data_IF_345075883498
#
_entry.id   IF_345075883498
#
_cell.length_a   1.000
_cell.length_b   1.000
_cell.length_c   1.000
_cell.angle_alpha   90.00
_cell.angle_beta   90.00
_cell.angle_gamma   90.00
#
_symmetry.space_group_name_H-M   'P 1'
#
loop_
_entity.id
_entity.type
_entity.pdbx_description
1 polymer ?
#
# COMPACT_ATOMS: atom_id res chain seq x y z
N UNK A 1 8.46 45.28 0.13
CA UNK A 1 7.46 44.17 0.88
C UNK A 1 7.61 44.10 1.85
N UNK A 2 6.73 44.23 2.77
CA UNK A 2 6.38 43.95 4.21
C UNK A 2 7.03 42.66 4.83
N UNK A 3 7.77 42.76 5.75
CA UNK A 3 8.55 41.38 5.91
C UNK A 3 7.62 40.40 6.18
N UNK A 4 6.52 40.56 6.45
CA UNK A 4 5.47 39.69 6.64
C UNK A 4 5.33 38.80 5.65
N UNK A 5 5.22 39.65 4.11
CA UNK A 5 4.79 38.93 3.32
C UNK A 5 5.82 38.54 2.62
N UNK A 6 7.05 38.87 2.73
CA UNK A 6 8.24 37.79 2.69
C UNK A 6 8.47 36.89 2.94
N UNK A 7 8.59 36.55 4.39
CA UNK A 7 8.29 35.61 5.35
C UNK A 7 6.70 34.06 4.42
N UNK A 8 5.93 35.04 4.49
CA UNK A 8 4.77 34.05 3.59
C UNK A 8 5.51 33.28 2.51
N UNK A 9 6.11 34.15 1.58
CA UNK A 9 6.35 33.72 -0.06
C UNK A 9 7.40 32.77 0.75
N UNK A 10 8.25 33.22 1.32
CA UNK A 10 9.87 31.87 1.69
C UNK A 10 8.76 30.61 2.21
N UNK A 11 8.49 30.19 3.07
CA UNK A 11 7.01 29.02 3.49
C UNK A 11 6.28 28.45 2.46
N UNK A 12 5.76 29.45 1.75
CA UNK A 12 5.07 28.77 0.39
C UNK A 12 5.90 28.14 -0.71
N UNK A 13 7.54 28.70 -0.89
CA UNK A 13 8.31 28.40 -1.49
C UNK A 13 8.72 26.82 -1.57
N UNK A 14 9.06 27.07 0.02
CA UNK A 14 9.68 25.98 0.88
C UNK A 14 8.56 24.56 0.84
N UNK A 15 7.39 24.87 1.51
CA UNK A 15 6.22 23.98 1.46
C UNK A 15 6.26 23.01 -0.24
N UNK A 16 6.15 23.97 -0.91
CA UNK A 16 5.93 23.65 -2.20
C UNK A 16 7.58 22.48 -2.60
N UNK A 17 8.40 23.59 -2.35
CA UNK A 17 9.53 22.62 -2.77
C UNK A 17 10.03 21.41 -2.05
N UNK A 18 9.17 20.85 -0.94
CA UNK A 18 8.96 19.71 0.13
C UNK A 18 8.08 18.73 -0.92
N UNK A 19 6.98 19.71 -1.02
CA UNK A 19 5.82 18.84 -1.82
C UNK A 19 6.37 18.00 -3.16
N UNK A 20 7.38 19.15 -4.06
CA UNK A 20 7.61 18.63 -5.39
C UNK A 20 9.07 17.24 -5.30
N UNK A 21 9.82 17.49 -4.02
CA UNK A 21 10.65 16.75 -4.08
C UNK A 21 10.08 15.67 -3.53
N UNK A 22 8.95 15.46 -2.48
CA UNK A 22 8.70 14.04 -2.34
C UNK A 22 7.77 13.29 -3.47
N UNK A 23 7.05 13.94 -4.35
CA UNK A 23 6.51 13.68 -5.68
C UNK A 23 7.40 12.96 -6.42
N UNK A 24 9.00 13.64 -6.60
CA UNK A 24 9.43 13.03 -7.56
C UNK A 24 10.68 11.64 -6.63
N UNK A 25 10.20 11.93 -5.13
CA UNK A 25 10.81 10.62 -4.83
C UNK A 25 9.80 9.43 -5.17
N UNK A 26 8.44 9.94 -5.25
CA UNK A 26 7.30 8.56 -5.49
C UNK A 26 7.52 8.35 -6.93
N UNK A 27 7.68 9.33 -7.88
CA UNK A 27 7.90 8.88 -9.43
C UNK A 27 9.26 7.65 -9.40
N UNK A 28 10.07 8.21 -8.84
CA UNK A 28 11.67 7.40 -9.09
C UNK A 28 10.99 5.96 -8.32
N UNK A 29 10.41 5.52 -7.53
CA UNK A 29 10.02 4.77 -6.46
C UNK A 29 8.45 3.81 -6.56
N UNK A 30 7.82 4.41 -7.34
CA UNK A 30 6.84 3.82 -7.48
C UNK A 30 6.30 2.15 -8.45
N UNK A 31 7.59 2.28 -9.24
CA UNK A 31 7.52 1.00 -10.09
C UNK A 31 8.42 0.12 -10.11
N UNK A 32 8.50 0.42 -8.66
CA UNK A 32 10.24 -0.26 -8.03
C UNK A 32 9.89 -2.01 -7.64
N UNK A 33 10.07 -2.32 -8.60
CA UNK A 33 9.85 -4.20 -9.09
C UNK A 33 10.90 -5.14 -7.94
N UNK A 34 11.25 -5.02 -6.50
CA UNK A 34 12.07 -5.86 -6.38
C UNK A 34 11.49 -7.43 -6.08
N UNK A 35 11.35 -8.34 -6.59
CA UNK A 35 10.59 -9.27 -6.18
C UNK A 35 11.25 -10.15 -5.98
N UNK A 36 10.88 -11.12 -4.62
CA UNK A 36 12.33 -11.98 -4.20
C UNK A 36 10.95 -12.91 -3.65
N UNK A 37 11.53 -14.58 -3.54
CA UNK A 37 10.63 -15.29 -2.94
C UNK A 37 10.83 -15.27 -1.74
N UNK A 38 9.53 -15.76 -1.03
CA UNK A 38 9.22 -15.40 0.04
C UNK A 38 8.71 -16.43 0.82
N UNK A 39 8.24 -15.95 2.10
CA UNK A 39 7.22 -16.50 2.86
C UNK A 39 5.66 -16.64 2.98
N UNK A 40 5.70 -15.38 2.36
CA UNK A 40 4.12 -14.79 2.49
C UNK A 40 4.17 -13.71 1.75
N UNK A 41 2.86 -13.47 0.85
CA UNK A 41 2.93 -12.26 0.17
C UNK A 41 1.96 -11.44 1.01
N UNK A 42 2.14 -10.22 1.34
CA UNK A 42 1.59 -8.99 2.25
C UNK A 42 0.83 -8.40 0.71
N UNK A 43 -0.94 -8.17 1.20
CA UNK A 43 -1.84 -7.14 0.14
C UNK A 43 -2.50 -6.09 0.95
N UNK A 44 -1.67 -5.19 0.90
CA UNK A 44 -2.32 -4.16 1.41
C UNK A 44 -3.88 -3.75 0.92
N UNK A 45 -5.03 -3.40 1.59
CA UNK A 45 -6.15 -3.01 1.59
C UNK A 45 -6.34 -1.85 0.78
N UNK A 46 -7.43 -1.06 0.26
CA UNK A 46 -8.06 -0.24 0.06
C UNK A 46 -9.34 -0.47 -0.29
N UNK A 47 -10.24 0.82 0.31
CA UNK A 47 -11.58 0.59 -0.22
C UNK A 47 -12.05 -0.25 -1.14
N UNK A 48 -13.24 -1.36 -0.40
CA UNK A 48 -13.80 -2.84 -0.94
C UNK A 48 -14.47 -2.04 -2.16
N UNK A 49 -15.11 -1.34 -2.29
CA UNK A 49 -16.04 -1.21 -2.88
C UNK A 49 -16.06 0.50 -3.84
N UNK A 50 -16.27 0.57 -4.82
CA UNK A 50 -16.84 1.41 -5.71
C UNK A 50 -18.10 1.94 -6.27
N UNK A 51 -19.42 2.54 -6.57
CA UNK A 51 -20.51 2.24 -6.58
C UNK A 51 -20.76 1.07 -7.02
N UNK A 52 -21.25 0.34 -5.46
CA UNK A 52 -21.63 -1.21 -5.19
C UNK A 52 -20.79 -2.26 -6.23
N UNK A 53 -19.73 -2.04 -6.73
CA UNK A 53 -18.70 -3.16 -7.52
C UNK A 53 -17.47 -2.81 -6.64
N UNK A 54 -16.82 -4.06 -6.79
CA UNK A 54 -15.62 -3.89 -6.40
C UNK A 54 -14.89 -3.22 -6.88
N UNK A 55 -14.08 -2.40 -5.97
CA UNK A 55 -12.54 -1.63 -6.41
C UNK A 55 -11.61 -1.42 -7.61
N UNK A 56 -11.89 -1.49 -8.21
CA UNK A 56 -10.72 -1.77 -9.30
C UNK A 56 -9.25 -2.10 -8.92
N UNK A 57 -8.90 -1.21 -7.77
CA UNK A 57 -7.74 -0.92 -7.34
C UNK A 57 -7.46 -2.03 -6.65
N UNK A 58 -8.18 -2.78 -5.76
CA UNK A 58 -8.61 -3.56 -5.46
C UNK A 58 -9.09 -4.80 -5.45
N UNK A 59 -9.26 -5.21 -6.66
CA UNK A 59 -9.07 -6.07 -7.54
C UNK A 59 -7.49 -6.23 -7.69
N UNK A 60 -7.03 -5.25 -8.73
CA UNK A 60 -5.93 -5.28 -9.42
C UNK A 60 -4.67 -5.42 -8.45
N UNK A 61 -4.72 -5.53 -7.36
CA UNK A 61 -3.75 -5.76 -6.21
C UNK A 61 -3.78 -7.37 -5.76
N UNK A 62 -5.38 -7.67 -5.52
CA UNK A 62 -4.98 -8.93 -5.80
C UNK A 62 -4.83 -10.16 -6.78
N UNK A 63 -5.16 -9.74 -7.78
CA UNK A 63 -4.76 -10.37 -8.86
C UNK A 63 -3.60 -10.65 -8.96
N UNK A 64 -2.66 -9.32 -8.88
CA UNK A 64 -1.11 -9.54 -9.21
C UNK A 64 -0.22 -10.27 -8.16
N UNK A 65 -1.16 -10.52 -6.68
CA UNK A 65 -1.02 -11.56 -5.38
C UNK A 65 -1.06 -12.61 -6.11
N UNK A 66 -2.09 -13.13 -6.43
CA UNK A 66 -2.34 -14.56 -7.03
C UNK A 66 -1.71 -14.82 -8.00
N UNK A 67 -1.26 -14.32 -9.08
CA UNK A 67 -0.63 -14.40 -10.19
C UNK A 67 0.92 -14.66 -9.48
N UNK A 68 1.73 -13.84 -8.51
CA UNK A 68 2.85 -14.40 -7.77
C UNK A 68 2.54 -15.59 -6.93
N UNK A 69 1.51 -15.58 -6.36
CA UNK A 69 1.19 -16.86 -5.58
C UNK A 69 0.98 -18.37 -6.84
N UNK A 70 0.57 -18.15 -7.75
CA UNK A 70 0.52 -18.98 -8.64
C UNK A 70 1.55 -19.68 -9.91
N UNK A 71 3.23 -18.23 -9.57
CA UNK A 71 4.57 -18.60 -9.78
C UNK A 71 5.05 -19.09 -8.62
N UNK A 72 4.52 -19.45 -7.70
CA UNK A 72 4.96 -19.85 -6.57
C UNK A 72 6.16 -19.02 -5.94
N UNK A 73 6.41 -17.45 -6.10
CA UNK A 73 6.71 -16.46 -5.35
C UNK A 73 6.66 -16.65 -3.50
N UNK A 74 5.77 -17.19 -3.02
CA UNK A 74 5.28 -17.80 -1.71
C UNK A 74 4.00 -18.24 -1.60
N UNK A 75 3.98 -19.23 -0.76
CA UNK A 75 2.97 -20.29 -0.63
C UNK A 75 1.87 -19.76 0.02
N UNK A 76 1.51 -18.74 1.04
CA UNK A 76 0.48 -17.79 1.64
C UNK A 76 0.56 -16.64 1.14
N UNK A 77 -0.38 -16.21 1.71
CA UNK A 77 -1.32 -14.77 1.38
C UNK A 77 -1.70 -14.65 2.39
N UNK A 78 -1.28 -12.92 2.58
CA UNK A 78 -1.50 -11.66 3.68
C UNK A 78 -2.54 -10.98 3.18
N UNK A 79 -3.61 -10.92 3.90
CA UNK A 79 -4.64 -9.73 3.24
C UNK A 79 -4.78 -8.69 4.14
N UNK A 80 -4.58 -7.62 4.44
CA UNK A 80 -4.11 -6.51 5.27
C UNK A 80 -5.36 -5.48 5.32
N UNK A 81 -6.35 -5.19 5.83
CA UNK A 81 -7.03 -3.67 5.58
C UNK A 81 -8.59 -4.20 6.65
N UNK A 82 -8.53 -3.39 7.36
CA UNK A 82 -9.93 -2.87 8.27
C UNK A 82 -11.54 -3.02 7.59
N UNK A 83 -12.74 -2.65 8.56
CA UNK A 83 -14.10 -1.73 7.86
C UNK A 83 -13.46 -0.60 6.85
N UNK A 84 -14.40 -0.50 5.88
CA UNK A 84 -14.33 1.09 4.91
C UNK A 84 -15.47 1.75 5.53
N UNK A 85 -14.83 2.72 6.90
CA UNK A 85 -15.88 3.37 7.21
C UNK A 85 -17.03 3.47 6.16
N UNK A 86 -16.99 3.76 4.82
CA UNK A 86 -18.30 3.86 4.24
C UNK A 86 -19.79 2.92 4.15
N UNK A 87 -18.73 2.14 3.88
CA UNK A 87 -19.32 0.75 2.89
C UNK A 87 -20.08 -0.47 4.02
N UNK A 88 -18.85 -0.53 5.40
CA UNK A 88 -19.18 -1.13 6.33
C UNK A 88 -17.91 -3.04 5.68
N UNK A 89 -17.95 -2.57 4.55
CA UNK A 89 -17.67 -3.82 4.62
C UNK A 89 -15.97 -3.91 4.82
N UNK A 90 -15.52 -5.01 4.87
CA UNK A 90 -14.03 -5.36 5.63
C UNK A 90 -12.79 -5.67 4.53
N UNK A 91 -12.24 -4.81 4.19
CA UNK A 91 -10.85 -5.17 2.69
C UNK A 91 -10.39 -6.35 2.86
N UNK A 92 -9.88 -6.65 3.97
CA UNK A 92 -9.26 -7.88 3.98
C UNK A 92 -9.95 -8.92 3.78
N UNK A 93 -11.07 -9.69 4.49
CA UNK A 93 -12.79 -9.70 3.73
C UNK A 93 -12.64 -10.07 1.99
N UNK A 94 -12.60 -9.14 1.71
CA UNK A 94 -13.04 -8.74 0.27
C UNK A 94 -12.05 -9.43 -0.60
N UNK A 95 -10.77 -8.82 -0.31
CA UNK A 95 -9.78 -9.34 -0.86
C UNK A 95 -9.72 -11.11 -0.81
N UNK A 96 -10.04 -11.80 0.08
CA UNK A 96 -9.97 -13.16 0.82
C UNK A 96 -11.04 -13.55 -0.61
N UNK A 97 -12.19 -13.18 -0.53
CA UNK A 97 -13.14 -13.46 -1.47
C UNK A 97 -13.15 -13.79 -3.23
N UNK A 98 -12.00 -12.46 -3.42
CA UNK A 98 -11.67 -12.26 -4.56
C UNK A 98 -10.61 -13.44 -4.83
N UNK A 99 -9.92 -13.53 -3.74
CA UNK A 99 -8.25 -14.70 -4.37
C UNK A 99 -9.58 -16.45 -4.21
N UNK A 100 -10.20 -16.50 -3.46
CA UNK A 100 -11.17 -17.92 -3.79
C UNK A 100 -11.58 -17.70 -5.00
N UNK A 101 -12.28 -16.98 -5.52
CA UNK A 101 -12.71 -17.06 -6.75
C UNK A 101 -11.47 -17.12 -8.00
N UNK A 102 -10.38 -16.89 -7.36
CA UNK A 102 -9.16 -17.27 -8.59
C UNK A 102 -8.69 -17.61 -8.16
N UNK A 103 -9.02 -19.07 -7.24
CA UNK A 103 -8.45 -20.46 -7.19
C UNK A 103 -7.50 -20.58 -6.32
N UNK A 104 -7.71 -19.88 -5.26
CA UNK A 104 -6.42 -19.83 -4.26
C UNK A 104 -7.09 -20.75 -2.89
N UNK A 105 -6.18 -21.75 -2.34
CA UNK A 105 -7.06 -22.03 -1.63
C UNK A 105 -7.20 -21.82 0.01
N UNK A 106 -7.97 -21.82 0.37
CA UNK A 106 -8.55 -20.91 2.09
C UNK A 106 -7.25 -21.25 2.80
N UNK A 107 -6.72 -22.79 2.93
CA UNK A 107 -5.96 -22.77 4.03
C UNK A 107 -4.30 -21.36 3.49
N UNK A 108 -3.94 -21.27 2.74
CA UNK A 108 -3.25 -20.47 2.25
C UNK A 108 -3.17 -19.05 1.76
N UNK A 109 -4.83 -18.54 2.85
CA UNK A 109 -4.74 -17.07 2.84
C UNK A 109 -5.14 -16.92 4.76
N UNK A 110 -4.05 -16.00 4.95
CA UNK A 110 -4.05 -15.53 5.80
C UNK A 110 -5.08 -13.97 6.12
N UNK A 111 -5.66 -13.44 7.74
CA UNK A 111 -6.44 -12.02 7.20
C UNK A 111 -5.79 -11.09 8.49
N UNK A 112 -5.64 -10.26 8.25
CA UNK A 112 -5.16 -9.08 9.28
C UNK A 112 -6.64 -8.26 8.70
N UNK A 113 -7.49 -8.14 9.54
CA UNK A 113 -9.00 -7.40 9.57
C UNK A 113 -9.22 -6.22 10.29
N UNK A 114 -8.29 -5.38 11.05
CA UNK A 114 -8.53 -4.47 12.02
C UNK A 114 -8.13 -3.46 12.03
N UNK A 115 -6.86 -3.04 11.05
CA UNK A 115 -6.14 -1.90 11.04
C UNK A 115 -6.70 -0.66 9.73
N UNK A 116 -6.74 0.56 10.28
CA UNK A 116 -7.64 1.56 9.60
C UNK A 116 -6.70 2.40 9.27
N UNK A 117 -5.24 2.04 9.18
CA UNK A 117 -4.38 3.07 8.26
C UNK A 117 -3.04 2.25 7.83
N UNK A 118 -2.21 2.54 6.62
CA UNK A 118 -1.35 1.79 5.98
C UNK A 118 -0.02 1.45 7.25
N UNK A 119 -0.04 2.31 8.02
CA UNK A 119 1.06 1.61 9.73
C UNK A 119 0.35 0.82 10.34
N UNK A 120 -0.44 0.80 10.55
CA UNK A 120 -1.46 -0.24 11.02
C UNK A 120 -1.38 -1.42 10.26
N UNK A 121 -1.72 -1.46 9.07
CA UNK A 121 -1.50 -3.04 8.24
C UNK A 121 -0.20 -3.59 8.18
N UNK A 122 1.04 -2.35 8.30
CA UNK A 122 2.02 -2.96 8.67
C UNK A 122 1.94 -3.37 9.69
N UNK A 123 1.92 -2.96 10.65
CA UNK A 123 2.30 -3.18 12.20
C UNK A 123 1.51 -4.18 12.81
N UNK A 124 -0.15 -4.66 12.19
CA UNK A 124 -0.82 -5.67 12.80
C UNK A 124 -0.26 -6.99 11.91
N UNK A 125 -0.12 -7.06 10.51
CA UNK A 125 0.16 -7.82 9.62
C UNK A 125 1.78 -8.44 10.43
N UNK A 126 2.73 -7.13 10.84
CA UNK A 126 4.28 -7.62 11.07
C UNK A 126 3.64 -8.71 12.61
N UNK A 127 2.56 -8.50 13.34
CA UNK A 127 2.32 -9.85 14.75
C UNK A 127 1.96 -11.07 13.91
N UNK A 128 1.67 -10.77 12.74
CA UNK A 128 0.88 -12.41 12.31
C UNK A 128 2.24 -12.94 11.67
N UNK A 129 3.36 -12.30 11.30
CA UNK A 129 3.98 -12.77 10.49
C UNK A 129 4.97 -13.22 11.49
N UNK A 130 5.04 -12.67 12.54
CA UNK A 130 5.89 -13.05 13.82
C UNK A 130 5.42 -14.49 14.55
N UNK A 131 4.34 -14.42 14.87
CA UNK A 131 3.35 -15.60 15.24
C UNK A 131 3.68 -16.45 14.57
N UNK A 132 3.34 -16.70 12.93
CA UNK A 132 3.96 -17.77 11.93
C UNK A 132 5.56 -18.20 11.62
N UNK A 133 6.28 -17.78 12.09
CA UNK A 133 7.57 -17.45 11.88
C UNK A 133 7.95 -17.08 10.55
N UNK A 134 7.30 -16.72 10.17
CA UNK A 134 7.74 -15.96 8.56
C UNK A 134 8.69 -15.24 8.83
N UNK A 135 9.98 -15.14 7.96
CA UNK A 135 11.08 -14.77 7.49
C UNK A 135 11.61 -13.52 6.60
N UNK A 136 10.71 -14.06 5.85
CA UNK A 136 10.50 -12.82 4.59
C UNK A 136 8.87 -12.54 4.09
N UNK A 137 8.77 -11.61 3.01
CA UNK A 137 8.00 -10.67 3.03
C UNK A 137 8.00 -10.24 1.43
N UNK A 138 7.16 -10.47 0.95
CA UNK A 138 6.89 -9.83 -0.83
C UNK A 138 5.99 -9.05 -0.57
N UNK A 139 6.00 -7.45 -0.25
CA UNK A 139 4.62 -6.75 -0.14
C UNK A 139 4.11 -6.25 -2.05
N UNK A 140 2.90 -6.22 -1.97
CA UNK A 140 1.93 -5.79 -2.87
C UNK A 140 1.12 -4.72 -2.37
N UNK A 141 0.92 -3.78 -3.58
CA UNK A 141 0.14 -2.68 -3.52
C UNK A 141 0.41 -1.58 -4.59
N UNK A 142 -0.15 -0.75 -4.77
CA UNK A 142 -0.46 0.42 -5.81
C UNK A 142 0.63 1.17 -5.69
N UNK A 143 1.37 1.28 -7.23
CA UNK A 143 2.30 1.89 -7.27
C UNK A 143 2.85 3.42 -7.10
N UNK A 144 1.66 3.98 -6.81
CA UNK A 144 1.82 5.32 -5.86
C UNK A 144 1.81 5.37 -4.12
N UNK A 145 1.38 3.96 -3.67
CA UNK A 145 1.39 4.06 -2.41
C UNK A 145 2.44 2.83 -2.13
N UNK A 146 3.52 2.51 -3.02
CA UNK A 146 4.71 1.53 -2.75
C UNK A 146 5.81 2.34 -1.61
N UNK A 147 6.18 3.89 -1.98
CA UNK A 147 7.16 3.95 -1.70
C UNK A 147 6.66 4.75 -0.24
N UNK A 148 5.46 4.96 0.21
CA UNK A 148 5.22 5.70 1.74
C UNK A 148 5.19 4.00 2.36
N UNK A 149 4.73 2.80 2.07
CA UNK A 149 4.57 1.66 2.73
C UNK A 149 5.59 1.04 2.87
N UNK A 150 6.87 1.19 2.16
CA UNK A 150 8.26 0.66 2.43
C UNK A 150 8.78 1.62 3.66
N UNK A 151 8.24 3.11 3.13
CA UNK A 151 8.98 4.01 4.42
C UNK A 151 8.56 3.27 5.81
N UNK A 152 7.09 3.63 5.44
CA UNK A 152 6.78 3.07 7.29
C UNK A 152 6.99 1.14 7.68
N UNK A 153 7.41 0.54 6.67
CA UNK A 153 8.04 -0.95 6.91
C UNK A 153 9.39 -0.65 7.63
N UNK A 154 9.97 -0.15 7.04
CA UNK A 154 11.46 0.57 7.43
C UNK A 154 11.65 1.13 8.69
N UNK A 155 10.65 2.08 9.29
CA UNK A 155 10.16 2.36 10.33
C UNK A 155 9.97 1.28 11.63
N UNK A 156 8.82 0.23 10.88
CA UNK A 156 8.75 -0.46 12.44
C UNK A 156 9.60 -1.70 12.14
N UNK A 157 10.62 -1.65 11.05
CA UNK A 157 11.55 -2.62 11.52
C UNK A 157 11.04 -4.45 10.70
N UNK A 158 10.07 -4.15 9.80
CA UNK A 158 9.87 -5.02 8.93
C UNK A 158 10.31 -4.93 7.40
N UNK A 159 11.19 -6.25 7.30
CA UNK A 159 11.90 -6.38 6.06
C UNK A 159 11.09 -7.07 4.98
N UNK A 160 11.10 -6.31 3.82
CA UNK A 160 10.75 -6.69 2.89
C UNK A 160 10.76 -6.26 1.27
N UNK A 161 10.12 -7.42 0.43
CA UNK A 161 10.72 -6.88 -0.90
C UNK A 161 9.47 -6.80 -1.46
N UNK A 162 9.56 -5.84 -2.53
CA UNK A 162 7.96 -5.49 -3.09
C UNK A 162 7.65 -5.60 -4.47
N UNK A 163 7.21 -5.59 -4.79
CA UNK A 163 6.10 -6.06 -6.23
C UNK A 163 4.90 -4.74 -6.66
N UNK A 164 5.01 -3.76 -7.27
CA UNK A 164 3.55 -3.29 -7.16
C UNK A 164 2.79 -3.40 -8.32
N UNK A 165 1.71 -3.08 -8.09
CA UNK A 165 0.94 -4.03 -9.16
C UNK A 165 0.57 -3.06 -10.02
N UNK A 166 1.46 -2.92 -11.41
CA UNK A 166 1.58 -2.31 -12.40
C UNK A 166 0.73 -2.03 -13.32
N UNK A 167 0.06 -3.47 -13.66
CA UNK A 167 -0.76 -3.44 -14.18
C UNK A 167 -2.74 -3.18 -13.75
N UNK A 168 -2.30 -2.55 -12.49
CA UNK A 168 -4.06 -1.85 -12.41
C UNK A 168 -4.08 -0.54 -13.22
N UNK A 169 -4.93 -0.60 -13.33
CA UNK A 169 -6.52 0.62 -13.97
C UNK A 169 -5.86 1.90 -13.62
N UNK A 170 -5.66 1.86 -11.88
CA UNK A 170 -5.46 2.69 -11.28
C UNK A 170 -4.29 3.59 -11.50
N UNK A 171 -3.48 3.06 -11.55
CA UNK A 171 -2.62 3.19 -11.98
C UNK A 171 -1.88 3.38 -13.23
N UNK A 172 -2.49 2.72 -14.92
CA UNK A 172 -2.57 3.27 -15.96
C UNK A 172 -2.90 4.12 -16.39
N UNK A 173 -4.04 4.56 -15.83
CA UNK A 173 -4.91 5.88 -16.22
C UNK A 173 -4.34 6.76 -15.28
N UNK A 174 -4.03 8.04 -16.13
CA UNK A 174 -3.62 9.02 -15.40
C UNK A 174 -2.52 8.83 -13.74
N UNK A 175 -1.45 8.67 -14.01
CA UNK A 175 -0.96 7.72 -13.27
C UNK A 175 -0.37 8.49 -12.40
N UNK A 176 0.42 10.04 -12.96
CA UNK A 176 1.09 11.00 -12.15
C UNK A 176 0.21 12.06 -11.76
N UNK A 177 -0.87 12.09 -12.27
CA UNK A 177 -2.10 13.13 -12.02
C UNK A 177 -3.20 12.47 -11.76
N UNK A 178 -3.29 11.29 -11.04
CA UNK A 178 -4.27 10.75 -10.60
C UNK A 178 -4.28 11.31 -8.92
N UNK A 179 -5.84 11.68 -8.38
CA UNK A 179 -5.99 12.20 -7.00
C UNK A 179 -5.52 11.43 -6.27
N UNK A 180 -5.07 10.04 -5.81
CA UNK A 180 -4.16 9.24 -5.30
C UNK A 180 -2.87 9.49 -5.23
N UNK A 181 -1.90 9.66 -6.69
CA UNK A 181 -0.93 10.20 -6.34
C UNK A 181 -0.62 11.49 -6.13
N UNK A 182 -1.69 12.19 -6.28
CA UNK A 182 -1.02 13.68 -5.77
C UNK A 182 -1.00 14.16 -3.75
N UNK A 183 -1.80 13.16 -3.52
CA UNK A 183 -1.96 12.95 -1.95
C UNK A 183 -0.94 11.97 -1.45
N UNK A 184 -0.20 11.55 -2.05
CA UNK A 184 0.86 10.49 -1.03
C UNK A 184 2.01 11.39 -0.68
N UNK A 185 2.29 12.86 -1.08
CA UNK A 185 3.38 13.67 -0.76
C UNK A 185 2.73 14.08 0.61
N UNK A 186 1.86 14.52 0.25
CA UNK A 186 0.89 14.87 1.78
C UNK A 186 0.95 13.93 2.99
N UNK A 187 0.53 12.58 2.13
CA UNK A 187 0.13 11.46 3.28
C UNK A 187 1.83 11.15 3.75
N UNK A 188 2.95 11.18 3.35
CA UNK A 188 4.21 11.23 3.93
C UNK A 188 4.49 12.11 4.96
N UNK A 189 4.38 13.31 4.73
CA UNK A 189 4.11 14.60 5.20
C UNK A 189 3.64 14.50 6.64
N UNK A 190 2.45 13.58 6.79
CA UNK A 190 1.66 13.41 8.05
C UNK A 190 2.06 12.36 8.58
N UNK A 191 2.08 11.44 8.19
CA UNK A 191 2.79 10.03 8.74
C UNK A 191 4.26 10.55 9.42
N UNK A 192 4.88 11.42 8.34
CA UNK A 192 6.34 11.79 9.18
C UNK A 192 5.81 12.59 10.39
N UNK A 193 5.37 13.54 10.46
CA UNK A 193 4.87 14.06 11.72
C UNK A 193 4.47 13.52 12.78
N UNK A 194 3.63 12.25 12.25
CA UNK A 194 3.47 11.51 13.40
C UNK A 194 4.03 10.34 13.75
N UNK A 195 5.56 10.60 14.00
CA UNK A 195 6.33 9.47 14.16
C UNK A 195 6.15 8.42 13.54
N UNK A 196 6.01 7.88 12.19
CA UNK A 196 5.12 6.97 11.56
C UNK A 196 5.96 6.30 10.48
N UNK A 197 6.94 7.55 10.38
CA UNK A 197 8.03 7.55 8.96
C UNK A 197 9.23 7.23 9.71
#
# INVERSE_FOLDING_TARGET
MKPFMQACIFFLILSAGIYFSLALYIIKNAEKDEKKYADVILVLGTKAYHDDQYNPCLVARVQHAVDLYKKNYAPKLLFSGGDDTKNGANEAQVMKEIALYLGVSEEDILLESTSISTYENLLFSKKIVTAKQFNSILLVTEPFHLPRAILVAQKIGLQISSSPAIQSICWQKNRYFSRNFLREPLAIIYYKMKNQL
#
